data_IF_709307626968
#
_entry.id   IF_709307626968
#
_cell.length_a   1.000
_cell.length_b   1.000
_cell.length_c   1.000
_cell.angle_alpha   90.00
_cell.angle_beta   90.00
_cell.angle_gamma   90.00
#
_symmetry.space_group_name_H-M   'P 1'
#
loop_
_entity.id
_entity.type
_entity.pdbx_description
1 polymer ?
#
# COMPACT_ATOMS: atom_id res chain seq x y z
N UNK A 1 -15.11 -14.50 -16.80
CA UNK A 1 -14.51 -13.68 -18.00
C UNK A 1 -13.26 -14.17 -18.23
N UNK A 2 -12.74 -13.72 -19.39
CA UNK A 2 -10.77 -14.55 -19.87
C UNK A 2 -9.65 -13.51 -19.17
N UNK A 3 -9.18 -13.55 -18.58
CA UNK A 3 -7.94 -12.63 -17.80
C UNK A 3 -7.53 -12.40 -18.58
N UNK A 4 -6.67 -11.43 -18.72
CA UNK A 4 -6.28 -10.01 -19.48
C UNK A 4 -4.97 -10.53 -18.85
N UNK A 5 -4.03 -10.84 -20.01
CA UNK A 5 -2.11 -11.10 -19.28
C UNK A 5 -1.92 -9.61 -20.33
N UNK A 6 -1.28 -9.01 -19.43
CA UNK A 6 -0.93 -7.82 -19.54
C UNK A 6 1.11 -7.99 -19.87
N UNK A 7 1.35 -7.54 -20.30
CA UNK A 7 3.07 -7.62 -20.54
C UNK A 7 3.56 -6.36 -20.06
N UNK A 8 4.71 -6.25 -19.33
CA UNK A 8 5.16 -5.09 -18.79
C UNK A 8 6.81 -5.26 -18.91
N UNK A 9 7.46 -3.93 -19.18
CA UNK A 9 8.88 -4.17 -19.11
C UNK A 9 9.20 -2.84 -17.70
N UNK A 10 9.68 -3.80 -16.50
CA UNK A 10 10.78 -3.13 -15.57
C UNK A 10 12.20 -3.41 -15.77
N UNK A 11 12.97 -2.64 -15.65
CA UNK A 11 14.55 -2.29 -15.32
C UNK A 11 15.52 -3.61 -16.52
N UNK A 12 14.55 -3.42 -17.57
CA UNK A 12 14.86 -3.94 -19.30
C UNK A 12 14.79 -4.93 -18.89
N UNK A 13 13.19 -5.79 -18.25
CA UNK A 13 13.05 -7.53 -17.81
C UNK A 13 11.60 -7.20 -18.42
N UNK A 14 11.07 -8.29 -19.18
CA UNK A 14 10.00 -8.09 -20.04
C UNK A 14 9.28 -9.56 -19.10
N UNK A 15 7.95 -8.97 -18.40
CA UNK A 15 7.10 -9.60 -16.92
C UNK A 15 5.75 -9.64 -18.37
N UNK A 16 5.08 -10.92 -17.72
CA UNK A 16 3.49 -11.23 -18.11
C UNK A 16 2.82 -11.24 -16.57
N UNK A 17 2.34 -10.03 -16.67
CA UNK A 17 1.22 -10.05 -15.29
C UNK A 17 -0.43 -10.31 -15.39
N UNK A 18 -1.12 -11.14 -14.79
CA UNK A 18 -2.17 -11.88 -14.52
C UNK A 18 -2.77 -11.47 -13.58
N UNK A 19 -3.62 -10.40 -13.33
CA UNK A 19 -4.51 -9.95 -12.12
C UNK A 19 -5.54 -10.02 -12.14
N UNK A 20 -6.86 -10.20 -11.65
CA UNK A 20 -7.77 -9.60 -11.18
C UNK A 20 -8.83 -8.72 -10.73
N UNK A 21 -7.76 -8.27 -9.97
CA UNK A 21 -8.26 -6.88 -8.92
C UNK A 21 -7.51 -5.52 -9.83
N UNK A 22 -6.74 -5.58 -11.23
CA UNK A 22 -5.98 -4.28 -11.68
C UNK A 22 -6.39 -4.28 -13.27
N UNK A 23 -6.29 -3.49 -13.72
CA UNK A 23 -6.58 -3.43 -15.28
C UNK A 23 -5.60 -2.89 -15.73
N UNK A 24 -5.32 -3.35 -17.01
CA UNK A 24 -4.20 -2.75 -17.84
C UNK A 24 -3.48 -1.55 -17.71
N UNK A 25 -4.46 -0.53 -17.37
CA UNK A 25 -3.33 0.96 -17.16
C UNK A 25 -2.98 1.36 -16.00
N UNK A 26 -3.96 0.49 -14.82
CA UNK A 26 -3.23 0.21 -13.77
C UNK A 26 -2.15 -0.34 -13.43
N UNK A 27 -1.95 -1.98 -14.03
CA UNK A 27 -0.68 -2.81 -14.12
C UNK A 27 0.67 -2.08 -14.64
N UNK A 28 0.31 -1.25 -15.38
CA UNK A 28 1.02 -0.14 -16.61
C UNK A 28 1.98 0.80 -15.45
N UNK A 29 0.72 1.63 -15.14
CA UNK A 29 0.80 2.78 -14.32
C UNK A 29 1.97 1.95 -12.86
N UNK A 30 2.02 0.81 -12.30
CA UNK A 30 2.39 0.21 -11.36
C UNK A 30 4.01 -0.03 -11.66
N UNK A 31 3.88 -0.61 -12.74
CA UNK A 31 5.24 -1.08 -13.31
C UNK A 31 6.15 0.34 -13.55
N UNK A 32 5.85 1.65 -14.16
CA UNK A 32 6.84 2.55 -14.47
C UNK A 32 6.70 3.39 -12.83
N UNK A 33 5.80 3.24 -12.03
CA UNK A 33 6.17 3.01 -10.56
C UNK A 33 7.47 2.76 -9.86
N UNK A 34 7.43 1.49 -10.23
CA UNK A 34 8.53 0.66 -10.02
C UNK A 34 9.88 0.84 -10.36
N UNK A 35 9.74 1.08 -11.45
CA UNK A 35 10.81 1.35 -12.46
C UNK A 35 12.05 2.67 -11.94
N UNK A 36 10.64 3.91 -11.35
CA UNK A 36 11.43 4.64 -11.20
C UNK A 36 11.75 4.75 -9.52
N UNK A 37 10.97 3.82 -8.84
CA UNK A 37 11.77 3.26 -7.47
C UNK A 37 12.44 2.41 -7.43
N UNK A 38 13.22 1.86 -8.13
CA UNK A 38 14.27 1.27 -8.70
C UNK A 38 15.35 2.16 -8.89
N UNK A 39 15.18 3.03 -10.04
CA UNK A 39 16.29 3.93 -10.30
C UNK A 39 16.66 4.66 -9.45
N UNK A 40 15.98 5.15 -8.38
CA UNK A 40 16.55 5.96 -7.32
C UNK A 40 17.06 5.59 -6.32
N UNK A 41 16.37 4.47 -5.89
CA UNK A 41 17.21 3.05 -4.89
C UNK A 41 18.98 2.95 -5.31
N UNK A 42 18.91 3.03 -6.83
CA UNK A 42 20.09 2.46 -6.94
C UNK A 42 21.04 3.57 -7.24
N UNK A 43 20.56 4.72 -7.36
CA UNK A 43 21.44 6.22 -7.29
C UNK A 43 21.71 6.54 -5.87
N UNK A 44 20.86 6.08 -5.10
CA UNK A 44 21.02 6.47 -3.31
C UNK A 44 21.96 5.66 -2.59
N UNK A 45 21.90 4.26 -3.29
CA UNK A 45 22.71 3.29 -2.63
C UNK A 45 24.03 2.26 -3.19
N UNK A 46 24.26 3.19 -4.71
CA UNK A 46 24.82 2.69 -5.65
C UNK A 46 25.46 1.22 -5.96
N UNK A 47 23.89 -0.01 -5.84
CA UNK A 47 23.88 -1.08 -5.98
C UNK A 47 23.66 -1.41 -7.57
N UNK A 48 24.86 -1.81 -8.34
CA UNK A 48 24.56 -2.27 -9.62
C UNK A 48 23.55 -3.12 -9.83
N UNK A 49 23.47 -4.13 -8.91
CA UNK A 49 23.01 -5.71 -8.84
C UNK A 49 21.39 -5.45 -8.83
N UNK A 50 20.99 -5.98 -10.28
CA UNK A 50 19.14 -5.38 -9.98
C UNK A 50 18.63 -6.54 -9.20
N UNK A 51 19.24 -7.97 -9.13
CA UNK A 51 18.34 -8.77 -8.01
C UNK A 51 18.05 -8.27 -6.78
N UNK A 52 19.67 -7.72 -6.17
CA UNK A 52 19.74 -6.94 -4.84
C UNK A 52 18.74 -5.49 -4.91
N UNK A 53 18.74 -5.17 -5.72
CA UNK A 53 18.18 -3.78 -5.83
C UNK A 53 16.43 -4.35 -5.71
N UNK A 54 15.71 -5.33 -6.37
CA UNK A 54 14.37 -5.73 -6.40
C UNK A 54 14.36 -6.13 -5.02
N UNK A 55 14.92 -6.85 -4.43
CA UNK A 55 14.84 -7.42 -2.93
C UNK A 55 14.30 -6.34 -2.09
N UNK A 56 16.13 -5.33 -2.21
CA UNK A 56 16.09 -4.34 -1.50
C UNK A 56 14.59 -3.38 -1.50
N UNK A 57 13.87 -3.21 -2.52
CA UNK A 57 12.55 -2.48 -3.21
C UNK A 57 11.06 -3.17 -2.15
N UNK A 58 11.36 -4.39 -2.79
CA UNK A 58 10.69 -5.36 -2.11
C UNK A 58 10.47 -4.95 -0.21
N UNK A 59 11.32 -5.22 -0.01
CA UNK A 59 11.36 -4.92 1.80
C UNK A 59 11.09 -3.84 2.12
N UNK A 60 11.51 -2.47 1.28
CA UNK A 60 10.76 -1.08 1.80
C UNK A 60 9.40 -0.51 1.54
N UNK A 61 8.84 -1.44 0.22
CA UNK A 61 7.68 -1.57 0.32
C UNK A 61 6.84 -2.59 1.11
N UNK A 62 7.15 -3.43 1.45
CA UNK A 62 6.68 -3.89 3.08
C UNK A 62 6.71 -3.57 3.90
N UNK A 63 7.73 -2.50 4.16
CA UNK A 63 7.96 -1.75 5.50
C UNK A 63 6.72 -0.65 5.49
N UNK A 64 6.71 -0.22 4.56
CA UNK A 64 5.55 1.15 4.01
C UNK A 64 3.99 0.26 3.89
N UNK A 65 3.96 -1.17 3.58
CA UNK A 65 2.75 -1.55 3.91
C UNK A 65 2.81 -1.66 5.66
N UNK A 66 3.60 -2.19 5.77
CA UNK A 66 3.28 -2.03 7.69
C UNK A 66 3.13 -1.27 8.25
N UNK A 67 3.71 -0.29 7.93
CA UNK A 67 3.31 1.38 8.64
C UNK A 67 1.74 1.84 8.16
N UNK A 68 1.63 1.36 6.92
CA UNK A 68 0.07 1.98 6.56
C UNK A 68 -0.96 1.03 7.13
N UNK A 69 -1.00 0.09 7.75
CA UNK A 69 -1.58 -0.60 8.19
C UNK A 69 -1.83 -0.68 9.60
N UNK A 70 -0.29 -0.23 10.50
CA UNK A 70 -0.67 0.08 11.56
C UNK A 70 -1.45 1.38 11.99
N UNK A 71 -0.68 2.54 11.11
CA UNK A 71 -1.73 3.65 10.90
C UNK A 71 -3.25 3.91 10.87
N UNK A 72 -4.21 2.58 9.46
CA UNK A 72 -5.26 2.45 10.06
C UNK A 72 -5.72 1.77 11.30
N UNK A 73 -5.12 1.00 12.02
CA UNK A 73 -5.32 0.42 13.12
C UNK A 73 -5.55 1.20 14.30
N UNK A 74 -4.06 2.12 14.30
CA UNK A 74 -4.87 3.44 15.04
C UNK A 74 -5.81 4.04 14.81
N UNK A 75 -6.15 4.75 13.43
CA UNK A 75 -6.78 5.61 12.98
C UNK A 75 -8.41 4.53 13.72
N UNK A 76 -8.38 3.31 13.00
CA UNK A 76 -9.77 2.89 13.76
C UNK A 76 -9.97 2.99 15.21
N UNK A 77 -8.86 2.32 15.76
CA UNK A 77 -9.04 2.55 17.38
C UNK A 77 -9.23 4.15 17.88
N UNK A 78 -8.92 5.25 17.81
CA UNK A 78 -9.25 6.87 17.45
C UNK A 78 -10.68 6.91 17.12
N UNK A 79 -11.13 6.26 16.12
CA UNK A 79 -12.88 6.30 15.69
C UNK A 79 -13.50 5.67 16.91
N UNK A 80 -13.39 4.34 17.26
CA UNK A 80 -14.05 3.63 18.06
C UNK A 80 -14.54 4.26 19.96
N UNK A 81 -13.24 5.34 20.04
CA UNK A 81 -13.36 5.60 21.15
C UNK A 81 -13.98 6.75 21.03
N UNK A 82 -13.97 7.58 19.72
CA UNK A 82 -14.72 8.96 19.67
C UNK A 82 -16.22 8.51 20.04
N UNK A 83 -16.53 7.00 19.13
CA UNK A 83 -17.84 6.79 19.29
C UNK A 83 -18.49 6.31 20.59
N UNK A 84 -17.35 5.75 21.75
CA UNK A 84 -17.75 5.18 22.77
C UNK A 84 -18.13 6.38 23.43
N UNK A 85 -17.19 7.61 23.59
CA UNK A 85 -17.12 9.11 24.28
C UNK A 85 -18.44 9.51 23.64
N UNK A 86 -19.35 9.43 22.82
CA UNK A 86 -20.76 9.91 22.13
C UNK A 86 -21.63 9.33 22.87
N UNK A 87 -21.72 8.17 22.81
CA UNK A 87 -22.78 7.14 23.60
C UNK A 87 -22.54 7.11 24.87
N UNK A 88 -21.50 7.39 25.61
CA UNK A 88 -21.54 8.23 27.14
C UNK A 88 -22.11 9.52 27.28
N UNK A 89 -22.10 10.09 26.25
CA UNK A 89 -22.54 11.62 26.48
C UNK A 89 -24.13 11.34 26.52
N UNK A 90 -24.55 10.96 25.26
CA UNK A 90 -25.40 10.43 25.22
C UNK A 90 -26.84 9.89 25.95
N UNK A 91 -26.14 8.59 26.86
CA UNK A 91 -26.10 8.18 28.14
C UNK A 91 -26.94 9.45 29.60
N UNK A 92 -25.57 9.96 29.51
CA UNK A 92 -25.50 11.07 30.47
C UNK A 92 -26.99 12.35 30.02
N UNK A 93 -26.93 12.81 28.94
CA UNK A 93 -28.17 13.29 28.90
C UNK A 93 -29.63 12.75 28.76
N UNK A 94 -29.28 11.58 28.55
CA UNK A 94 -30.87 10.55 28.80
C UNK A 94 -31.51 10.35 30.10
N UNK A 95 -30.25 9.96 31.10
CA UNK A 95 -30.71 9.92 32.57
C UNK A 95 -31.43 11.47 32.49
N UNK A 96 -32.67 10.93 33.47
CA UNK A 96 -33.77 11.81 34.06
C UNK A 96 -32.62 12.49 35.41
N UNK A 97 -32.41 13.71 35.08
CA UNK A 97 -31.84 14.23 36.55
C UNK A 97 -33.23 14.11 37.86
N UNK A 98 -32.82 13.57 38.73
CA UNK A 98 -33.33 13.20 39.95
C UNK A 98 -34.67 14.72 40.26
#
# INVERSE_FOLDING_TARGET
MAREKIDVEVARRKFTVERDDLDAFQILAVSKDLEARLAKLQADTHVVDTGKLAVMLALDISCDMKRLQGRLDEGDLTQEKRLEGMIILLEKALKPNP
#
